data_IF_818181652707
#
_entry.id   IF_818181652707
#
_cell.length_a   1.000
_cell.length_b   1.000
_cell.length_c   1.000
_cell.angle_alpha   90.00
_cell.angle_beta   90.00
_cell.angle_gamma   90.00
#
_symmetry.space_group_name_H-M   'P 1'
#
loop_
_entity.id
_entity.type
_entity.pdbx_description
1 polymer ?
#
# COMPACT_ATOMS: atom_id res chain seq x y z
N UNK A 1 12.68 11.61 -14.29
CA UNK A 1 11.88 10.78 -13.95
C UNK A 1 12.91 9.13 -13.83
N UNK A 2 12.98 8.15 -13.15
CA UNK A 2 13.70 7.15 -13.09
C UNK A 2 13.27 6.69 -14.50
N UNK A 3 14.36 5.52 -15.08
CA UNK A 3 14.21 5.31 -16.32
C UNK A 3 13.36 3.49 -16.33
N UNK A 4 13.03 3.12 -15.00
CA UNK A 4 11.77 1.87 -14.81
C UNK A 4 10.28 2.68 -14.33
N UNK A 5 10.49 4.20 -14.57
CA UNK A 5 8.65 4.46 -14.40
C UNK A 5 8.73 4.97 -15.66
N UNK A 6 7.58 4.81 -16.51
CA UNK A 6 7.22 5.00 -17.66
C UNK A 6 5.63 5.71 -16.97
N UNK A 7 5.08 7.10 -17.92
CA UNK A 7 3.66 7.21 -18.00
C UNK A 7 3.78 8.06 -19.30
N UNK A 8 2.53 7.92 -19.79
CA UNK A 8 2.12 8.39 -21.10
C UNK A 8 1.08 9.42 -21.40
N UNK A 9 0.84 9.84 -20.12
CA UNK A 9 0.19 11.02 -19.59
C UNK A 9 0.29 12.66 -20.58
N UNK A 10 -0.12 13.54 -19.98
CA UNK A 10 0.18 14.93 -20.24
C UNK A 10 1.24 15.77 -19.25
N UNK A 11 1.95 17.05 -19.65
CA UNK A 11 2.88 17.48 -18.99
C UNK A 11 2.65 17.39 -17.47
N UNK A 12 1.23 17.82 -17.31
CA UNK A 12 0.85 18.49 -16.04
C UNK A 12 1.05 17.06 -14.94
N UNK A 13 0.26 15.93 -15.56
CA UNK A 13 0.25 14.74 -14.53
C UNK A 13 1.91 14.51 -14.37
N UNK A 14 2.60 14.53 -15.43
CA UNK A 14 4.33 14.05 -15.26
C UNK A 14 5.11 14.95 -14.33
N UNK A 15 4.23 16.42 -14.46
CA UNK A 15 5.28 17.26 -13.54
C UNK A 15 5.19 16.95 -12.00
N UNK A 16 3.30 16.43 -11.48
CA UNK A 16 3.27 15.96 -10.60
C UNK A 16 3.39 14.93 -10.03
N UNK A 17 3.61 13.91 -10.53
CA UNK A 17 4.24 12.44 -10.84
C UNK A 17 5.99 12.50 -10.57
N UNK A 18 6.52 13.57 -10.99
CA UNK A 18 8.19 13.88 -11.03
C UNK A 18 8.14 14.15 -9.40
N UNK A 19 7.13 15.71 -8.85
CA UNK A 19 7.33 16.03 -7.74
C UNK A 19 7.21 14.96 -6.37
N UNK A 20 5.71 14.24 -6.99
CA UNK A 20 5.91 13.10 -5.95
C UNK A 20 7.42 12.04 -5.42
N UNK A 21 8.14 11.83 -6.87
CA UNK A 21 9.10 10.98 -6.54
C UNK A 21 10.35 11.54 -6.24
N UNK A 22 10.31 12.68 -6.75
CA UNK A 22 11.46 13.92 -5.42
C UNK A 22 11.00 13.82 -4.39
N UNK A 23 9.72 14.02 -3.86
CA UNK A 23 9.88 13.91 -2.52
C UNK A 23 10.25 12.83 -1.61
N UNK A 24 9.56 11.63 -2.85
CA UNK A 24 9.79 10.03 -2.30
C UNK A 24 11.09 10.06 -1.78
N UNK A 25 12.28 10.50 -2.55
CA UNK A 25 13.42 10.78 -2.61
C UNK A 25 14.01 11.45 -1.52
N UNK A 26 14.32 12.09 -0.79
CA UNK A 26 14.33 13.04 0.03
C UNK A 26 14.36 12.25 1.49
N UNK A 27 13.40 10.92 1.54
CA UNK A 27 13.30 10.35 2.54
C UNK A 27 14.55 8.95 2.43
N UNK A 28 14.58 8.06 3.42
CA UNK A 28 15.11 7.03 3.48
C UNK A 28 14.60 6.15 3.27
N UNK A 29 12.96 6.16 3.89
CA UNK A 29 12.37 4.98 3.29
C UNK A 29 11.55 4.98 2.00
N UNK A 30 11.49 5.93 1.31
CA UNK A 30 10.96 6.30 -0.09
C UNK A 30 11.80 5.51 -1.21
N UNK A 31 13.53 6.18 -0.87
CA UNK A 31 14.18 5.74 -0.98
C UNK A 31 14.55 4.53 -1.50
N UNK A 32 14.82 3.41 -0.48
CA UNK A 32 14.59 2.56 -0.16
C UNK A 32 13.47 1.53 -1.34
N UNK A 33 13.03 1.65 -1.25
CA UNK A 33 11.39 1.60 -1.84
C UNK A 33 11.80 1.31 -3.60
N UNK A 34 12.06 2.98 -3.91
CA UNK A 34 12.29 3.51 -5.15
C UNK A 34 13.56 2.06 -5.91
N UNK A 35 14.56 1.40 -4.62
CA UNK A 35 15.37 1.07 -5.33
C UNK A 35 15.18 -0.32 -5.52
N UNK A 36 14.53 -0.96 -4.38
CA UNK A 36 13.57 -1.98 -4.61
C UNK A 36 13.10 -2.92 -5.59
N UNK A 37 12.26 -1.53 -5.99
CA UNK A 37 11.18 -1.78 -7.40
C UNK A 37 12.09 -1.45 -8.56
N UNK A 38 13.40 -0.67 -8.57
CA UNK A 38 14.11 -0.53 -9.93
C UNK A 38 15.14 -2.05 -9.54
N UNK A 39 15.07 -2.83 -8.88
CA UNK A 39 16.02 -4.12 -8.67
C UNK A 39 14.75 -5.10 -8.70
N UNK A 40 13.27 -5.08 -9.00
CA UNK A 40 12.88 -5.98 -9.99
C UNK A 40 12.64 -6.41 -11.45
N UNK A 41 13.76 -5.63 -11.95
CA UNK A 41 13.62 -5.11 -13.29
C UNK A 41 12.24 -5.25 -14.44
N UNK A 42 11.24 -4.83 -13.41
CA UNK A 42 10.05 -4.67 -14.26
C UNK A 42 9.95 -3.12 -14.50
N UNK A 43 9.28 -2.62 -15.90
CA UNK A 43 9.13 -1.43 -15.84
C UNK A 43 7.71 -1.07 -15.10
N UNK A 44 7.13 0.18 -14.37
CA UNK A 44 6.39 0.32 -14.21
C UNK A 44 5.52 1.83 -14.55
N UNK A 45 4.34 1.22 -14.92
CA UNK A 45 3.65 2.14 -15.96
C UNK A 45 2.31 2.98 -14.75
N UNK A 46 2.85 4.06 -14.61
CA UNK A 46 2.45 4.41 -13.10
C UNK A 46 1.28 5.78 -14.54
N UNK A 47 -0.25 5.89 -14.44
CA UNK A 47 -1.49 6.57 -14.89
C UNK A 47 -2.03 7.28 -13.60
N UNK A 48 -3.23 8.37 -14.36
CA UNK A 48 -3.38 9.04 -13.69
C UNK A 48 -5.07 7.77 -12.96
N UNK A 49 -5.60 8.73 -12.01
CA UNK A 49 -7.11 7.94 -11.29
C UNK A 49 -7.89 8.84 -10.66
N UNK A 50 -8.92 8.92 -10.52
CA UNK A 50 -10.20 9.98 -10.46
C UNK A 50 -10.19 9.05 -9.18
N UNK A 51 -10.04 7.93 -8.15
CA UNK A 51 -11.10 7.72 -7.24
C UNK A 51 -9.25 7.80 -6.08
N UNK A 52 -10.05 8.63 -4.69
CA UNK A 52 -9.16 7.91 -4.13
C UNK A 52 -8.03 6.73 -3.52
N UNK A 53 -8.11 5.60 -3.54
CA UNK A 53 -7.62 4.61 -3.44
C UNK A 53 -7.05 4.56 -5.09
N UNK A 54 -5.67 4.37 -5.19
CA UNK A 54 -5.34 3.68 -6.21
C UNK A 54 -5.43 2.45 -6.40
N UNK A 55 -4.99 1.71 -7.91
CA UNK A 55 -4.57 0.03 -8.27
C UNK A 55 -3.77 0.00 -8.35
N UNK A 56 -3.16 -1.28 -8.58
CA UNK A 56 -2.48 -1.84 -8.90
C UNK A 56 -2.07 -3.52 -9.67
N UNK A 57 -1.70 -3.70 -10.65
CA UNK A 57 -1.83 -5.29 -11.42
C UNK A 57 -0.28 -5.44 -12.40
N UNK A 58 -0.27 -6.36 -12.47
CA UNK A 58 1.39 -7.24 -13.13
C UNK A 58 0.65 -7.36 -14.29
N UNK A 59 1.35 -7.33 -15.55
CA UNK A 59 0.55 -8.09 -16.62
C UNK A 59 1.99 -8.03 -17.61
N UNK A 60 2.12 -9.62 -18.00
CA UNK A 60 3.12 -9.37 -19.48
C UNK A 60 4.67 -8.88 -18.96
N UNK A 61 5.17 -8.91 -17.48
CA UNK A 61 6.78 -8.07 -17.03
C UNK A 61 6.59 -6.86 -16.68
N UNK A 62 5.10 -5.89 -16.98
CA UNK A 62 4.84 -4.79 -16.66
C UNK A 62 3.93 -4.42 -15.34
N UNK A 63 4.28 -3.76 -14.70
CA UNK A 63 3.55 -3.45 -13.53
C UNK A 63 2.86 -1.99 -13.87
N UNK A 64 1.05 -2.05 -14.11
CA UNK A 64 0.47 -0.78 -14.39
C UNK A 64 -0.04 -0.15 -12.25
N UNK A 65 -0.15 0.70 -12.39
CA UNK A 65 0.02 1.98 -11.19
C UNK A 65 -1.17 3.11 -11.68
N UNK A 66 -2.16 2.75 -10.74
CA UNK A 66 -2.99 3.98 -11.05
C UNK A 66 -2.81 5.01 -9.94
N UNK A 67 -2.74 6.16 -9.53
CA UNK A 67 -2.41 7.32 -8.87
C UNK A 67 -3.27 8.77 -9.08
N UNK A 68 -4.00 9.09 -7.92
CA UNK A 68 -4.63 10.32 -8.18
C UNK A 68 -3.54 11.37 -7.41
N UNK A 69 -2.90 12.22 -8.44
CA UNK A 69 -1.97 13.13 -7.99
C UNK A 69 -2.92 14.41 -7.12
N UNK A 70 -4.25 14.92 -7.42
CA UNK A 70 -5.20 15.39 -6.72
C UNK A 70 -5.71 15.03 -5.91
N UNK A 71 -5.75 13.86 -5.52
CA UNK A 71 -6.35 13.74 -3.83
C UNK A 71 -5.45 13.96 -3.12
N UNK A 72 -5.34 14.85 -2.20
CA UNK A 72 -4.12 14.94 -1.16
C UNK A 72 -5.50 15.24 0.00
N UNK A 73 -5.73 14.51 1.12
CA UNK A 73 -6.12 14.80 2.31
C UNK A 73 -4.99 15.67 3.23
N UNK A 74 -5.08 16.09 4.69
CA UNK A 74 -3.76 16.51 5.26
C UNK A 74 -3.51 15.51 6.17
N UNK A 75 -3.95 14.48 6.03
CA UNK A 75 -3.51 12.66 6.82
C UNK A 75 -3.06 12.23 5.88
N UNK A 76 -3.10 12.49 4.36
CA UNK A 76 -2.38 11.47 3.27
C UNK A 76 -2.01 12.26 1.88
N UNK A 77 -0.74 13.15 1.97
CA UNK A 77 -0.67 13.72 0.67
C UNK A 77 -0.48 12.60 -0.24
N UNK A 78 -0.69 13.46 -1.18
CA UNK A 78 -0.50 12.75 -2.63
C UNK A 78 0.90 11.76 -2.71
N UNK A 79 2.13 12.08 -2.18
CA UNK A 79 3.80 11.55 -2.17
C UNK A 79 3.10 10.12 -1.49
N UNK A 80 2.56 10.36 -0.35
CA UNK A 80 2.83 9.44 0.67
C UNK A 80 1.67 8.12 -0.05
N UNK A 81 0.68 8.88 -0.71
CA UNK A 81 -0.40 7.77 -1.34
C UNK A 81 0.34 7.09 -2.41
N UNK A 82 0.90 7.82 -3.33
CA UNK A 82 2.16 7.00 -3.97
C UNK A 82 3.00 5.98 -3.78
N UNK A 83 3.72 6.23 -2.55
CA UNK A 83 4.47 5.57 -1.84
C UNK A 83 3.78 4.17 -1.85
N UNK A 84 1.98 4.25 -1.30
CA UNK A 84 1.73 3.30 -0.79
C UNK A 84 0.97 2.28 -1.92
N UNK A 85 0.65 3.09 -2.77
CA UNK A 85 0.38 1.86 -4.49
C UNK A 85 2.01 1.71 -4.85
N UNK A 86 2.81 2.33 -4.21
CA UNK A 86 4.66 1.39 -4.74
C UNK A 86 4.65 0.34 -3.95
N UNK A 87 4.22 0.61 -2.78
CA UNK A 87 4.15 -1.07 -2.20
C UNK A 87 3.79 -2.30 -2.64
N UNK A 88 2.38 -1.75 -2.93
CA UNK A 88 1.63 -3.12 -3.93
C UNK A 88 2.20 -3.38 -5.10
N UNK A 89 2.84 -2.40 -5.75
CA UNK A 89 3.57 -2.92 -6.99
C UNK A 89 5.31 -3.14 -6.85
N UNK A 90 5.19 -3.60 -5.70
CA UNK A 90 6.72 -4.01 -5.16
C UNK A 90 6.00 -5.45 -4.95
N UNK A 91 5.13 -5.74 -4.20
CA UNK A 91 4.53 -7.27 -4.36
C UNK A 91 4.19 -7.49 -5.43
N UNK A 92 3.39 -6.78 -6.45
CA UNK A 92 2.84 -7.60 -7.52
C UNK A 92 3.84 -7.47 -8.26
N UNK A 93 5.05 -7.09 -8.43
CA UNK A 93 6.34 -7.33 -9.37
C UNK A 93 7.25 -8.64 -8.70
N UNK A 94 6.92 -9.08 -7.46
CA UNK A 94 6.94 -10.48 -6.76
C UNK A 94 7.11 -11.23 -7.16
N UNK A 95 5.96 -11.70 -7.70
CA UNK A 95 4.58 -12.34 -8.20
C UNK A 95 3.42 -12.44 -6.98
N UNK A 96 2.36 -13.46 -7.07
CA UNK A 96 0.71 -13.49 -6.39
C UNK A 96 1.53 -13.42 -4.99
N UNK A 97 0.64 -12.60 -4.20
CA UNK A 97 0.75 -12.83 -2.74
C UNK A 97 0.01 -14.23 -2.39
N UNK A 98 0.47 -15.23 -1.31
CA UNK A 98 0.00 -16.28 -1.27
C UNK A 98 -1.55 -16.35 -0.14
N UNK A 99 -1.58 -15.07 0.69
CA UNK A 99 -2.59 -14.63 1.01
C UNK A 99 -3.51 -13.00 0.92
N UNK A 100 -4.76 -12.88 -0.68
CA UNK A 100 -4.74 -11.70 -0.56
C UNK A 100 -5.33 -10.63 0.54
N UNK A 101 -5.48 -11.05 1.89
CA UNK A 101 -6.25 -10.51 3.25
C UNK A 101 -4.80 -9.65 3.66
N UNK A 102 -3.75 -9.69 3.57
CA UNK A 102 -2.57 -8.64 4.34
C UNK A 102 -1.66 -7.73 3.08
N UNK A 103 -2.16 -7.58 2.42
CA UNK A 103 -1.64 -6.71 1.32
C UNK A 103 -1.72 -5.23 1.64
N UNK A 104 -2.83 -5.06 2.15
CA UNK A 104 -2.82 -3.70 2.54
C UNK A 104 -2.28 -3.28 4.25
N UNK A 105 -2.22 -4.01 4.98
CA UNK A 105 -1.98 -4.29 6.29
C UNK A 105 0.22 -4.28 6.19
N UNK A 106 0.18 -4.74 5.15
CA UNK A 106 1.99 -4.81 5.18
C UNK A 106 2.00 -2.94 4.15
N UNK A 107 0.88 -3.07 3.03
CA UNK A 107 1.33 -1.39 2.39
C UNK A 107 1.33 -0.56 3.37
N UNK A 108 0.44 -0.09 4.72
CA UNK A 108 -0.06 0.42 5.41
C UNK A 108 1.29 0.31 7.38
N UNK A 109 1.79 -0.79 6.95
CA UNK A 109 2.73 -1.62 8.25
C UNK A 109 1.88 -1.53 9.35
N UNK A 110 1.25 -2.35 9.62
CA UNK A 110 0.00 -2.60 10.64
C UNK A 110 0.24 -3.92 11.02
N UNK A 111 -0.54 -4.55 12.28
CA UNK A 111 0.20 -5.72 12.78
C UNK A 111 1.08 -5.96 12.85
N UNK A 112 1.76 -7.27 12.03
CA UNK A 112 2.71 -7.73 12.18
C UNK A 112 3.94 -6.81 11.24
N UNK A 113 3.45 -6.28 10.37
CA UNK A 113 3.75 -5.09 9.36
C UNK A 113 4.45 -3.98 9.95
N UNK A 114 4.76 -3.48 11.35
CA UNK A 114 4.31 -2.15 11.95
C UNK A 114 6.00 -2.55 11.84
N UNK A 115 7.08 -3.30 11.62
CA UNK A 115 8.44 -2.97 11.67
C UNK A 115 8.77 -3.21 10.40
N UNK A 116 8.20 -2.68 9.56
CA UNK A 116 8.44 -3.00 8.08
C UNK A 116 8.94 -1.42 7.67
N UNK A 117 10.55 -1.99 6.65
CA UNK A 117 10.85 -0.66 6.34
C UNK A 117 10.51 0.05 5.21
N UNK A 118 9.50 -0.44 4.44
CA UNK A 118 9.00 0.08 3.68
C UNK A 118 7.86 0.58 3.51
N UNK A 119 7.30 0.35 4.55
CA UNK A 119 5.84 0.78 4.62
C UNK A 119 5.54 2.09 4.80
N UNK A 120 3.81 2.45 4.60
CA UNK A 120 3.38 4.11 4.26
C UNK A 120 4.38 4.89 5.78
N UNK A 121 3.31 3.62 6.97
CA UNK A 121 3.50 4.24 7.95
C UNK A 121 5.08 4.43 8.86
N UNK A 122 5.82 3.83 7.86
CA UNK A 122 7.48 4.14 8.31
C UNK A 122 8.11 5.13 7.87
N UNK A 123 7.71 5.43 6.43
CA UNK A 123 7.65 7.26 5.67
C UNK A 123 6.60 7.82 6.62
N UNK A 124 6.22 8.18 6.90
CA UNK A 124 5.12 8.84 7.87
C UNK A 124 5.73 9.22 9.29
N UNK A 125 6.16 8.21 10.07
CA UNK A 125 6.87 8.59 11.08
C UNK A 125 8.34 9.13 10.80
N UNK A 126 9.09 8.83 9.22
CA UNK A 126 10.46 9.98 8.94
C UNK A 126 9.77 11.41 8.48
N UNK A 127 8.65 11.80 8.33
CA UNK A 127 8.59 12.74 7.87
C UNK A 127 7.51 13.30 9.18
N UNK A 128 7.42 13.06 10.13
CA UNK A 128 6.83 13.92 11.23
C UNK A 128 4.98 13.93 10.83
N UNK A 129 4.54 13.15 9.86
CA UNK A 129 3.29 12.96 9.31
C UNK A 129 2.38 11.76 10.70
N UNK A 130 1.18 12.23 10.73
CA UNK A 130 0.34 11.17 11.33
C UNK A 130 0.25 10.02 11.06
N UNK A 131 0.34 8.94 11.97
CA UNK A 131 0.21 7.52 11.73
C UNK A 131 -0.84 7.46 11.06
N UNK A 132 -0.80 6.31 10.16
CA UNK A 132 -2.43 5.98 9.39
C UNK A 132 -2.97 4.78 10.11
N UNK A 133 -4.19 4.80 11.13
CA UNK A 133 -4.86 3.22 11.38
C UNK A 133 -5.04 2.66 10.43
N UNK A 134 -5.55 1.81 10.39
CA UNK A 134 -5.96 0.14 9.61
C UNK A 134 -7.69 0.92 8.62
N UNK A 135 -7.26 0.59 7.66
CA UNK A 135 -8.17 0.57 6.71
C UNK A 135 -10.17 0.72 6.73
N UNK A 136 -10.04 0.58 8.28
CA UNK A 136 -11.84 0.94 8.99
C UNK A 136 -11.36 2.21 10.04
N UNK A 137 -11.41 3.39 9.14
CA UNK A 137 -11.67 4.77 9.63
C UNK A 137 -13.03 4.49 8.49
N UNK A 138 -14.14 4.65 8.69
CA UNK A 138 -14.91 5.41 8.18
C UNK A 138 -15.19 6.42 8.88
N UNK A 139 -15.58 7.82 8.08
CA UNK A 139 -15.64 8.93 8.74
C UNK A 139 -16.46 9.20 10.17
N UNK A 140 -15.52 9.40 11.64
CA UNK A 140 -16.44 9.93 12.53
C UNK A 140 -15.37 9.70 13.75
N UNK A 141 -14.43 9.04 13.53
CA UNK A 141 -13.42 9.42 14.66
C UNK A 141 -12.23 10.58 14.40
N UNK A 142 -12.58 11.03 15.59
CA UNK A 142 -11.08 12.72 15.51
C UNK A 142 -9.35 11.42 15.73
N UNK A 143 -8.76 12.72 15.69
CA UNK A 143 -6.89 12.36 16.00
C UNK A 143 -6.93 12.37 17.28
N UNK A 144 -7.44 12.50 18.01
CA UNK A 144 -7.42 12.44 20.01
C UNK A 144 -7.91 10.94 19.95
N UNK A 145 -9.45 10.69 19.42
CA UNK A 145 -9.79 9.27 20.20
C UNK A 145 -8.83 8.10 19.53
N UNK A 146 -8.56 8.57 18.45
CA UNK A 146 -7.47 7.57 17.63
C UNK A 146 -6.35 7.24 18.04
N UNK A 147 -5.79 8.42 18.39
CA UNK A 147 -4.33 8.38 18.86
C UNK A 147 -3.94 7.72 20.18
N UNK A 148 -5.09 7.85 21.36
CA UNK A 148 -5.38 7.66 22.69
C UNK A 148 -5.92 5.91 22.58
N UNK A 149 -6.50 6.23 21.45
CA UNK A 149 -7.01 4.26 21.49
C UNK A 149 -5.62 3.45 21.38
N UNK A 150 -4.56 3.80 20.35
CA UNK A 150 -3.40 2.94 19.50
C UNK A 150 -2.15 3.22 20.67
N UNK A 151 -2.43 4.26 21.71
CA UNK A 151 -1.32 4.33 22.65
C UNK A 151 -1.70 3.63 23.89
N UNK A 152 -3.09 2.86 24.32
CA UNK A 152 -3.39 2.35 25.42
C UNK A 152 -3.46 1.28 24.85
N UNK A 153 -3.35 0.40 23.43
CA UNK A 153 -2.77 -0.57 22.84
C UNK A 153 -1.49 -1.17 23.10
N UNK A 154 -0.44 -0.19 23.43
CA UNK A 154 0.88 -0.02 23.02
C UNK A 154 1.20 -0.42 24.56
N UNK A 155 0.57 0.13 25.89
CA UNK A 155 0.92 -0.18 27.30
C UNK A 155 0.29 -1.44 27.52
N UNK A 156 -0.81 -1.95 27.13
CA UNK A 156 -1.18 -2.98 27.75
C UNK A 156 -0.76 -4.38 26.76
N UNK A 157 0.18 -5.00 27.48
CA UNK A 157 0.81 -6.28 27.10
C UNK A 157 0.31 -7.14 26.96
N UNK A 158 -0.95 -7.25 27.80
CA UNK A 158 -1.75 -8.05 27.74
C UNK A 158 -2.81 -8.42 26.89
N UNK A 159 -3.37 -7.25 26.30
CA UNK A 159 -4.15 -7.03 25.36
C UNK A 159 -3.15 -7.71 24.11
N UNK A 160 -2.23 -7.30 24.03
CA UNK A 160 -1.40 -7.87 22.43
C UNK A 160 -1.44 -9.27 22.57
N UNK A 161 -0.74 -9.64 23.90
CA UNK A 161 -0.77 -11.13 24.30
C UNK A 161 -2.19 -12.00 23.87
N UNK A 162 -3.34 -11.21 24.45
CA UNK A 162 -5.05 -11.77 24.05
C UNK A 162 -5.07 -12.33 22.45
N UNK A 163 -4.73 -10.85 21.55
CA UNK A 163 -5.10 -11.42 20.30
C UNK A 163 -4.28 -11.76 19.35
N UNK A 164 -2.68 -12.33 19.79
CA UNK A 164 -1.76 -12.64 19.26
C UNK A 164 -1.89 -14.26 19.26
N UNK A 165 -2.83 -14.96 20.19
CA UNK A 165 -2.97 -16.25 21.25
C UNK A 165 -1.43 -16.56 21.13
N UNK A 166 -1.48 -18.20 21.74
CA UNK A 166 -0.01 -18.34 21.82
C UNK A 166 0.44 -18.87 20.26
N UNK A 167 1.86 -18.67 19.90
CA UNK A 167 2.26 -19.47 18.60
C UNK A 167 1.93 -21.13 19.04
N UNK A 168 0.97 -22.07 18.38
CA UNK A 168 0.91 -22.39 17.75
C UNK A 168 1.76 -23.38 16.71
N UNK A 169 2.61 -24.05 16.39
CA UNK A 169 2.91 -24.71 15.25
C UNK A 169 2.18 -25.38 14.66
N UNK A 170 1.90 -24.92 13.05
CA UNK A 170 1.10 -26.38 12.35
C UNK A 170 0.64 -27.42 12.58
N UNK A 171 -0.35 -28.13 11.95
CA UNK A 171 -0.89 -27.93 10.72
C UNK A 171 -2.06 -28.06 10.30
N UNK A 172 -2.72 -27.87 9.55
CA UNK A 172 -4.12 -27.93 9.12
C UNK A 172 -5.43 -27.67 9.56
N UNK A 173 -6.22 -26.99 8.83
CA UNK A 173 -7.83 -26.98 8.48
C UNK A 173 -8.57 -25.37 9.72
N UNK A 174 -8.69 -24.78 8.88
CA UNK A 174 -9.98 -24.21 9.44
C UNK A 174 -10.17 -23.52 7.33
N UNK A 175 -10.87 -23.83 6.37
CA UNK A 175 -11.41 -23.48 5.19
C UNK A 175 -12.91 -22.75 5.83
N UNK A 176 -13.08 -22.00 5.10
CA UNK A 176 -14.45 -21.40 5.03
C UNK A 176 -14.51 -21.20 3.75
N UNK A 177 -14.89 -21.69 2.95
CA UNK A 177 -15.31 -21.67 1.51
C UNK A 177 -16.14 -19.95 1.59
N UNK A 178 -15.47 -18.90 0.94
CA UNK A 178 -16.07 -18.02 0.67
C UNK A 178 -16.52 -18.28 -0.90
N UNK A 179 -17.69 -18.60 -1.39
CA UNK A 179 -18.17 -18.73 -2.69
C UNK A 179 -18.08 -17.20 -3.13
N UNK A 180 -16.92 -16.63 -3.98
CA UNK A 180 -16.89 -15.20 -4.90
C UNK A 180 -17.35 -16.07 -6.33
N UNK A 181 -18.41 -15.15 -6.54
CA UNK A 181 -19.42 -14.71 -7.60
C UNK A 181 -18.39 -13.92 -8.54
N UNK A 182 -18.02 -14.59 -9.51
CA UNK A 182 -17.24 -13.96 -10.45
C UNK A 182 -18.06 -13.00 -11.40
N UNK A 183 -18.19 -12.14 -11.48
CA UNK A 183 -18.94 -10.92 -12.64
C UNK A 183 -18.64 -11.69 -14.06
N UNK A 184 -19.93 -12.19 -14.89
CA UNK A 184 -19.73 -12.42 -15.96
C UNK A 184 -18.64 -11.17 -17.02
N UNK A 185 -18.90 -10.14 -16.60
CA UNK A 185 -17.55 -9.63 -17.53
C UNK A 185 -16.43 -9.21 -17.74
N UNK A 186 -16.24 -10.48 -16.65
CA UNK A 186 -14.68 -11.01 -16.57
C UNK A 186 -14.38 -12.45 -17.62
N UNK A 187 -15.05 -13.46 -17.68
CA UNK A 187 -15.60 -14.32 -18.72
C UNK A 187 -15.63 -13.61 -19.65
N UNK A 188 -16.08 -12.84 -20.78
CA UNK A 188 -16.21 -12.31 -21.66
C UNK A 188 -14.65 -12.34 -22.63
N UNK A 189 -13.68 -11.03 -21.54
CA UNK A 189 -12.26 -11.23 -21.59
C UNK A 189 -11.29 -12.19 -21.83
N UNK A 190 -11.68 -13.14 -21.40
CA UNK A 190 -10.50 -14.48 -22.25
C UNK A 190 -11.22 -15.37 -23.27
N UNK A 191 -12.04 -14.83 -24.15
CA UNK A 191 -12.49 -15.56 -25.38
C UNK A 191 -12.03 -14.41 -27.08
N UNK A 192 -11.20 -13.64 -26.69
CA UNK A 192 -10.73 -12.52 -27.92
C UNK A 192 -8.92 -12.54 -28.14
#
# INVERSE_FOLDING_TARGET
>A
MPAWIETHEDAEFRSKLLEAVNRLRASKTGTLLLDKMKATEKTVEIRPWNLPSGNVSSVGGRVMLWWNPDFSVPRSPAFVMLHHELVHALQSARGPAKDGSRIEDEAIGLGQFINDELSENRLRRELGLPHRPSHAVLPGFSDEELSKRFLDTFEDKDFVRKRMGPRQDHPDSLFRKIDVTIPKWVEEQEKE
#
